data_IF_040736843457
#
_entry.id   IF_040736843457
#
_cell.length_a   1.000
_cell.length_b   1.000
_cell.length_c   1.000
_cell.angle_alpha   90.00
_cell.angle_beta   90.00
_cell.angle_gamma   90.00
#
_symmetry.space_group_name_H-M   'P 1'
#
loop_
_entity.id
_entity.type
_entity.pdbx_description
1 polymer ?
#
# COMPACT_ATOMS: atom_id res chain seq x y z
N UNK A 1 -7.32 3.46 -18.96
CA UNK A 1 -6.65 2.72 -20.18
C UNK A 1 -7.79 1.81 -20.68
N UNK A 2 -7.54 1.17 -22.06
CA UNK A 2 -8.05 0.50 -22.66
C UNK A 2 -7.40 -0.59 -22.44
N UNK A 3 -6.43 -0.71 -22.70
CA UNK A 3 -5.59 -2.20 -22.99
C UNK A 3 -4.76 -2.24 -21.54
N UNK A 4 -4.37 -3.39 -21.76
CA UNK A 4 -3.58 -3.76 -20.60
C UNK A 4 -2.77 -5.21 -21.13
N UNK A 5 -1.02 -5.34 -20.62
CA UNK A 5 -0.73 -6.47 -20.84
C UNK A 5 -0.93 -7.61 -20.25
N UNK A 6 -1.15 -8.65 -20.10
CA UNK A 6 -0.99 -10.08 -19.58
C UNK A 6 0.32 -10.72 -19.25
N UNK A 7 0.61 -10.81 -18.25
CA UNK A 7 2.29 -11.74 -18.04
C UNK A 7 2.00 -13.13 -18.01
N UNK A 8 0.76 -13.36 -17.84
CA UNK A 8 0.65 -15.01 -17.59
C UNK A 8 0.17 -15.41 -19.37
N UNK A 9 0.08 -14.88 -20.08
CA UNK A 9 -0.03 -15.26 -21.73
C UNK A 9 0.45 -14.46 -22.53
N UNK A 10 1.13 -13.54 -22.14
CA UNK A 10 2.33 -12.71 -22.55
C UNK A 10 1.44 -11.84 -24.17
N UNK A 11 0.12 -11.36 -24.03
CA UNK A 11 -0.61 -10.55 -24.65
C UNK A 11 -1.19 -9.12 -24.33
N UNK A 12 -1.51 -8.16 -25.07
CA UNK A 12 -2.33 -7.31 -24.78
C UNK A 12 -3.83 -7.54 -25.09
N UNK A 13 -4.50 -6.97 -24.42
CA UNK A 13 -5.98 -7.59 -24.23
C UNK A 13 -6.05 -6.05 -24.06
N UNK A 14 -7.92 -5.87 -25.04
CA UNK A 14 -8.81 -4.47 -24.69
C UNK A 14 -9.92 -5.27 -23.59
N UNK A 15 -10.30 -4.38 -23.27
CA UNK A 15 -11.20 -4.47 -22.05
C UNK A 15 -12.37 -5.11 -22.21
N UNK A 16 -12.97 -5.15 -23.48
CA UNK A 16 -13.94 -5.60 -23.87
C UNK A 16 -14.04 -6.80 -23.90
N UNK A 17 -12.65 -7.51 -24.98
CA UNK A 17 -12.13 -8.61 -25.44
C UNK A 17 -11.65 -9.67 -23.68
N UNK A 18 -11.31 -9.08 -23.06
CA UNK A 18 -10.71 -9.57 -21.77
C UNK A 18 -11.87 -9.45 -21.11
N UNK A 19 -13.08 -8.91 -20.92
CA UNK A 19 -14.97 -9.01 -20.15
C UNK A 19 -15.36 -10.73 -21.14
N UNK A 20 -15.04 -10.20 -22.26
CA UNK A 20 -15.69 -11.27 -22.86
C UNK A 20 -14.87 -12.98 -23.11
N UNK A 21 -13.97 -13.47 -22.01
CA UNK A 21 -13.38 -14.35 -21.60
C UNK A 21 -14.01 -15.22 -20.25
N UNK A 22 -14.91 -14.79 -19.64
CA UNK A 22 -15.13 -14.86 -18.61
C UNK A 22 -15.43 -14.96 -17.67
N UNK A 23 -15.56 -15.50 -16.38
CA UNK A 23 -15.43 -15.07 -15.24
C UNK A 23 -14.51 -16.05 -14.70
N UNK A 24 -14.19 -17.32 -15.07
CA UNK A 24 -13.30 -18.14 -14.64
C UNK A 24 -12.28 -17.89 -15.01
N UNK A 25 -11.62 -17.18 -16.03
CA UNK A 25 -10.43 -16.90 -16.90
C UNK A 25 -9.85 -15.48 -16.62
N UNK A 26 -10.86 -14.38 -16.52
CA UNK A 26 -11.22 -13.45 -15.91
C UNK A 26 -9.85 -13.38 -14.20
N UNK A 27 -10.68 -13.97 -13.43
CA UNK A 27 -10.03 -14.54 -12.36
C UNK A 27 -8.64 -14.81 -11.84
N UNK A 28 -8.01 -15.37 -12.93
CA UNK A 28 -6.90 -15.87 -12.94
C UNK A 28 -6.00 -14.92 -13.53
N UNK A 29 -6.28 -14.30 -14.85
CA UNK A 29 -5.68 -13.37 -15.84
C UNK A 29 -5.24 -12.19 -15.14
N UNK A 30 -6.43 -11.34 -14.61
CA UNK A 30 -6.95 -9.87 -13.86
C UNK A 30 -5.42 -9.57 -12.47
N UNK A 31 -5.00 -10.66 -12.33
CA UNK A 31 -3.67 -10.96 -11.18
C UNK A 31 -2.20 -10.89 -11.88
N UNK A 32 -2.29 -10.62 -12.98
CA UNK A 32 -0.93 -10.88 -14.26
C UNK A 32 -1.07 -9.79 -15.34
N UNK A 33 -1.84 -8.16 -14.72
CA UNK A 33 -1.73 -7.21 -15.72
C UNK A 33 -0.74 -5.74 -15.21
N UNK A 34 0.01 -5.22 -16.13
CA UNK A 34 0.66 -4.64 -16.49
C UNK A 34 0.47 -3.09 -17.42
N UNK A 35 0.59 -2.36 -17.00
CA UNK A 35 0.36 -0.85 -18.12
C UNK A 35 1.33 -1.62 -19.64
N UNK A 36 0.81 -1.09 -20.48
CA UNK A 36 1.41 -1.90 -22.10
C UNK A 36 2.50 -0.79 -21.75
N UNK A 37 2.70 0.16 -21.69
CA UNK A 37 3.68 1.14 -21.56
C UNK A 37 5.02 1.59 -20.92
N UNK A 38 4.40 1.75 -19.39
CA UNK A 38 5.58 1.67 -18.27
C UNK A 38 5.85 0.75 -17.39
N UNK A 39 5.04 -0.62 -17.81
CA UNK A 39 5.04 -2.00 -17.16
C UNK A 39 4.81 -1.57 -15.43
N UNK A 40 3.60 -0.55 -15.11
CA UNK A 40 3.31 0.00 -14.20
C UNK A 40 1.83 -1.09 -13.51
N UNK A 41 1.45 -1.38 -11.86
CA UNK A 41 0.74 -2.55 -11.70
C UNK A 41 -0.84 -2.32 -12.53
N UNK A 42 -1.21 -3.26 -13.24
CA UNK A 42 -2.58 -2.76 -13.09
C UNK A 42 -3.64 -3.68 -13.01
N UNK A 43 -4.85 -3.09 -13.18
CA UNK A 43 -6.17 -3.89 -12.36
C UNK A 43 -6.87 -3.91 -13.77
N UNK A 44 -8.13 -4.96 -13.61
CA UNK A 44 -9.70 -4.75 -14.26
C UNK A 44 -10.51 -4.49 -13.62
N UNK A 45 -11.09 -3.51 -13.72
CA UNK A 45 -12.55 -3.24 -13.17
C UNK A 45 -13.32 -3.84 -13.95
N UNK A 46 -14.81 -4.25 -13.91
CA UNK A 46 -16.10 -4.93 -14.56
C UNK A 46 -16.90 -4.05 -14.13
N UNK A 47 -17.55 -3.49 -13.71
CA UNK A 47 -17.92 -1.76 -13.73
C UNK A 47 -18.33 -1.05 -12.21
N UNK A 48 -18.19 0.07 -12.18
CA UNK A 48 -18.71 0.20 -10.63
C UNK A 48 -19.90 1.67 -11.05
N UNK A 49 -21.06 1.62 -10.19
CA UNK A 49 -22.01 2.43 -10.20
C UNK A 49 -22.01 3.82 -11.07
N UNK A 50 -23.18 3.44 -12.03
CA UNK A 50 -23.90 4.81 -13.09
C UNK A 50 -23.08 5.14 -14.37
N UNK A 51 -22.38 4.33 -15.23
CA UNK A 51 -22.47 4.18 -16.88
C UNK A 51 -20.94 4.65 -17.02
N UNK A 52 -20.03 3.15 -16.22
CA UNK A 52 -18.79 3.03 -17.14
C UNK A 52 -18.84 1.35 -17.45
N UNK A 53 -18.32 1.09 -18.87
CA UNK A 53 -18.01 0.07 -19.18
C UNK A 53 -16.63 -0.32 -19.22
N UNK A 54 -16.74 -1.94 -18.71
CA UNK A 54 -15.33 -2.61 -17.51
C UNK A 54 -14.04 -1.92 -18.42
N UNK A 55 -13.16 -1.10 -18.07
CA UNK A 55 -11.88 -0.92 -18.19
C UNK A 55 -10.98 -0.66 -17.75
N UNK A 56 -9.30 -0.97 -18.02
CA UNK A 56 -8.23 -1.01 -17.02
C UNK A 56 -7.76 0.37 -16.30
N UNK A 57 -7.16 -0.12 -15.49
CA UNK A 57 -6.32 0.87 -14.66
C UNK A 57 -5.29 0.60 -14.44
N UNK A 58 -4.08 1.30 -14.19
CA UNK A 58 -2.91 1.45 -14.13
C UNK A 58 -2.10 2.50 -12.61
N UNK A 59 -1.22 1.94 -11.79
CA UNK A 59 -0.63 3.01 -11.54
C UNK A 59 0.96 3.37 -12.47
N UNK A 60 0.97 4.31 -13.09
CA UNK A 60 1.87 4.79 -13.98
C UNK A 60 3.16 5.34 -13.35
N UNK A 61 4.31 5.07 -14.17
CA UNK A 61 5.41 6.15 -13.42
C UNK A 61 5.40 7.23 -14.41
N UNK A 62 6.51 8.18 -13.77
CA UNK A 62 5.75 9.45 -14.73
C UNK A 62 6.32 9.62 -15.82
N UNK A 63 5.84 10.26 -16.58
CA UNK A 63 6.25 10.26 -18.19
C UNK A 63 5.70 9.11 -18.66
N UNK A 64 4.59 8.09 -18.31
CA UNK A 64 3.70 7.42 -18.99
C UNK A 64 2.56 7.93 -19.91
N UNK A 65 3.06 7.63 -21.58
CA UNK A 65 1.96 8.24 -22.15
C UNK A 65 0.03 8.06 -21.70
N UNK A 66 0.28 6.73 -21.07
CA UNK A 66 -1.86 6.63 -20.55
C UNK A 66 -2.02 7.45 -19.09
N UNK A 67 -0.67 7.83 -18.29
CA UNK A 67 -0.98 8.40 -17.22
C UNK A 67 -2.42 9.41 -17.06
N UNK A 68 -3.01 9.13 -16.15
CA UNK A 68 -4.04 10.31 -15.83
C UNK A 68 -3.68 10.55 -14.32
N UNK A 69 -3.83 11.82 -14.33
CA UNK A 69 -3.89 12.27 -12.61
C UNK A 69 -4.72 11.88 -12.01
N UNK A 70 -4.73 11.44 -10.54
CA UNK A 70 -5.09 10.76 -9.70
C UNK A 70 -5.64 11.76 -8.21
N UNK A 71 -6.34 11.60 -7.79
CA UNK A 71 -6.84 12.41 -6.61
C UNK A 71 -7.00 10.90 -5.21
N UNK A 72 -5.55 10.97 -4.53
CA UNK A 72 -5.65 9.98 -3.26
C UNK A 72 -7.11 10.71 -2.32
N UNK A 73 -8.03 9.30 -2.22
CA UNK A 73 -8.86 9.71 -1.70
C UNK A 73 -8.03 9.55 0.12
N UNK A 74 -7.75 10.54 1.03
CA UNK A 74 -7.08 10.56 1.83
C UNK A 74 -7.94 10.96 3.29
N UNK A 75 -8.28 10.55 4.40
CA UNK A 75 -8.69 10.87 5.36
C UNK A 75 -7.55 11.15 6.31
N UNK A 76 -6.77 12.15 6.22
CA UNK A 76 -5.53 12.62 6.33
C UNK A 76 -4.65 11.96 7.87
N UNK A 77 -2.82 11.84 7.12
CA UNK A 77 -2.47 12.00 8.43
C UNK A 77 -1.38 12.86 7.83
N UNK A 78 -1.20 14.02 6.94
CA UNK A 78 0.16 14.45 6.52
C UNK A 78 0.79 15.09 7.22
N UNK A 79 1.32 14.54 8.60
CA UNK A 79 2.29 15.04 9.62
C UNK A 79 3.13 16.26 9.04
N UNK A 80 2.56 17.56 8.51
CA UNK A 80 3.95 18.56 8.92
C UNK A 80 4.59 18.91 9.71
N UNK A 81 5.80 18.90 9.69
CA UNK A 81 6.52 19.42 11.17
C UNK A 81 7.82 18.49 11.91
N UNK A 82 8.08 17.81 11.56
CA UNK A 82 9.36 16.81 11.53
C UNK A 82 10.86 17.19 11.26
N UNK A 83 11.78 17.94 11.99
CA UNK A 83 13.43 18.15 11.44
C UNK A 83 13.78 17.25 10.09
N UNK A 84 14.63 17.88 9.05
CA UNK A 84 14.70 16.50 7.67
C UNK A 84 15.85 15.56 8.46
N UNK A 85 14.72 14.25 8.80
CA UNK A 85 15.98 13.04 9.02
C UNK A 85 17.02 12.77 7.86
N UNK A 86 17.98 12.48 8.34
CA UNK A 86 19.59 11.81 8.05
C UNK A 86 18.81 10.43 7.74
N UNK A 87 19.23 9.94 6.74
CA UNK A 87 19.03 8.36 6.19
C UNK A 87 19.82 7.62 6.99
N UNK A 88 20.95 8.03 7.81
CA UNK A 88 21.88 7.14 8.27
C UNK A 88 21.53 7.05 9.81
N UNK A 89 20.64 7.81 10.29
CA UNK A 89 20.57 7.58 11.66
C UNK A 89 19.05 6.10 12.40
N UNK A 90 18.75 5.60 11.28
CA UNK A 90 17.49 4.63 10.92
C UNK A 90 15.94 5.34 11.13
N UNK A 91 15.19 4.29 10.84
CA UNK A 91 13.94 4.53 11.43
C UNK A 91 13.14 3.86 13.20
N UNK A 92 12.77 5.51 12.88
CA UNK A 92 11.37 4.92 14.62
C UNK A 92 10.25 4.34 13.78
N UNK A 93 9.69 3.05 14.06
CA UNK A 93 8.07 3.19 13.48
C UNK A 93 7.22 2.88 14.56
N UNK A 94 6.29 3.61 14.20
CA UNK A 94 5.42 4.09 15.47
C UNK A 94 3.97 3.15 14.98
N UNK A 95 3.96 2.07 15.96
CA UNK A 95 2.71 1.25 14.98
C UNK A 95 1.04 1.68 15.53
N UNK A 96 0.76 2.71 16.37
CA UNK A 96 -0.18 3.53 16.81
C UNK A 96 -1.29 2.77 17.38
N UNK A 97 -0.71 1.11 18.09
CA UNK A 97 -1.66 -0.04 18.29
C UNK A 97 -2.33 0.57 19.85
N UNK A 98 -2.26 2.20 20.46
CA UNK A 98 -3.27 2.57 21.49
C UNK A 98 -4.53 3.07 20.88
N UNK A 99 -5.73 2.48 21.10
CA UNK A 99 -6.60 2.98 20.57
C UNK A 99 -7.15 4.44 21.02
N UNK A 100 -7.02 5.20 19.98
CA UNK A 100 -7.99 6.70 20.08
C UNK A 100 -7.10 7.34 18.72
N UNK A 101 -8.09 7.53 17.46
CA UNK A 101 -8.06 8.29 16.16
C UNK A 101 -9.56 8.91 17.24
N UNK A 102 -9.84 9.83 17.54
CA UNK A 102 -10.41 11.37 17.53
C UNK A 102 -8.47 11.87 16.90
N UNK A 103 -9.09 12.36 15.69
CA UNK A 103 -8.26 13.45 15.34
C UNK A 103 -9.25 14.50 15.50
N UNK A 104 -9.80 15.58 16.70
CA UNK A 104 -9.95 16.39 17.42
C UNK A 104 -9.18 17.77 16.56
N UNK A 105 -9.42 17.91 15.19
CA UNK A 105 -9.04 19.17 14.70
C UNK A 105 -9.24 20.23 15.37
N UNK A 106 -8.78 20.78 16.58
CA UNK A 106 -8.66 22.00 17.20
C UNK A 106 -9.27 23.24 16.12
N UNK A 107 -10.33 23.60 15.49
CA UNK A 107 -10.24 24.58 14.41
C UNK A 107 -9.28 25.55 15.09
N UNK A 108 -8.32 25.98 14.37
CA UNK A 108 -7.62 27.34 14.00
C UNK A 108 -8.42 28.75 15.20
N UNK A 109 -8.17 28.66 15.89
CA UNK A 109 -9.05 30.40 16.29
C UNK A 109 -8.72 31.31 15.35
N UNK A 110 -9.33 32.03 14.91
CA UNK A 110 -9.09 33.20 14.14
C UNK A 110 -7.85 33.87 14.34
N UNK A 111 -6.91 33.99 13.23
CA UNK A 111 -6.05 35.25 13.77
C UNK A 111 -6.56 36.48 13.64
N UNK A 112 -6.70 36.99 15.28
CA UNK A 112 -6.55 38.36 14.72
C UNK A 112 -4.84 38.75 14.35
N UNK A 113 -5.06 40.39 14.06
CA UNK A 113 -3.95 41.12 13.48
C UNK A 113 -2.54 41.04 13.51
N UNK A 114 -2.07 40.90 12.28
CA UNK A 114 -0.70 40.23 11.87
C UNK A 114 0.32 41.53 12.22
N UNK A 115 1.08 41.26 12.85
CA UNK A 115 2.28 41.76 12.77
C UNK A 115 3.46 41.74 11.96
N UNK A 116 3.82 42.92 10.93
CA UNK A 116 4.79 42.41 10.19
C UNK A 116 6.03 42.17 10.45
N UNK A 117 6.70 41.39 10.32
CA UNK A 117 7.71 40.47 10.76
C UNK A 117 9.19 40.54 9.95
N UNK A 118 10.23 40.78 10.17
CA UNK A 118 11.01 41.37 8.95
C UNK A 118 11.67 40.15 8.32
N UNK A 119 12.06 40.48 7.12
CA UNK A 119 13.24 39.48 6.53
C UNK A 119 14.20 38.79 6.99
N UNK A 120 14.44 38.15 7.27
CA UNK A 120 15.70 37.05 7.62
C UNK A 120 15.98 36.21 6.49
N UNK A 121 17.29 37.51 6.18
CA UNK A 121 18.39 36.52 5.48
C UNK A 121 18.94 35.17 5.68
N UNK A 122 18.85 34.22 5.28
CA UNK A 122 19.46 32.77 5.94
C UNK A 122 20.44 32.91 5.42
N UNK A 123 21.53 33.43 6.19
CA UNK A 123 22.93 33.01 6.25
C UNK A 123 22.64 31.26 6.38
N UNK A 124 23.34 30.65 5.13
CA UNK A 124 23.97 28.98 5.30
C UNK A 124 25.27 28.80 6.63
N UNK A 125 24.46 28.45 8.05
CA UNK A 125 25.56 28.46 8.98
C UNK A 125 26.01 26.68 8.38
N UNK A 126 27.26 27.07 7.82
CA UNK A 126 27.91 26.04 7.58
C UNK A 126 28.60 25.44 9.04
N UNK A 127 28.06 23.99 9.21
CA UNK A 127 28.89 22.91 10.66
C UNK A 127 28.07 23.84 11.76
N UNK A 128 26.70 23.70 12.16
CA UNK A 128 26.41 23.48 13.20
C UNK A 128 25.62 21.99 13.58
N UNK A 129 26.77 21.16 14.70
CA UNK A 129 26.77 19.71 14.60
C UNK A 129 25.31 19.31 15.00
N UNK A 130 24.74 19.28 13.94
CA UNK A 130 23.31 18.67 13.74
C UNK A 130 22.89 17.80 14.30
N UNK A 131 22.76 16.97 15.74
CA UNK A 131 22.42 15.66 15.90
C UNK A 131 21.71 15.30 14.97
N UNK A 132 22.18 13.74 14.31
CA UNK A 132 21.28 13.37 13.61
C UNK A 132 20.16 12.88 14.47
N UNK A 133 18.97 12.65 13.60
CA UNK A 133 18.05 11.88 14.38
C UNK A 133 17.39 11.04 13.27
N UNK A 134 16.51 9.74 13.89
CA UNK A 134 15.93 9.21 13.27
C UNK A 134 14.56 9.29 12.90
N UNK A 135 13.90 8.96 11.59
CA UNK A 135 12.71 9.26 11.12
C UNK A 135 12.06 8.67 11.76
N UNK A 136 10.88 9.25 12.10
CA UNK A 136 9.90 8.23 13.07
C UNK A 136 8.68 8.56 11.53
N UNK A 137 8.13 7.26 11.80
CA UNK A 137 6.95 6.72 10.65
C UNK A 137 5.79 6.30 11.69
N UNK A 138 4.36 6.80 11.05
CA UNK A 138 3.64 5.91 11.47
C UNK A 138 3.41 4.79 10.35
N UNK A 139 2.81 3.46 9.93
CA UNK A 139 2.49 2.10 9.41
C UNK A 139 1.89 3.25 8.08
N UNK A 140 0.79 3.97 8.02
CA UNK A 140 0.35 4.78 6.58
C UNK A 140 1.46 5.78 6.16
N UNK A 141 2.39 6.41 6.83
CA UNK A 141 3.15 6.83 6.02
C UNK A 141 4.66 6.20 5.51
N UNK A 142 4.54 5.12 6.17
CA UNK A 142 5.51 3.97 5.69
C UNK A 142 5.10 3.19 4.32
N UNK A 143 3.94 2.79 4.43
CA UNK A 143 3.54 2.40 3.30
C UNK A 143 3.34 3.53 1.70
N UNK A 144 3.19 4.73 2.58
CA UNK A 144 3.70 6.11 1.46
C UNK A 144 4.34 5.89 1.01
N UNK A 145 5.83 6.13 1.71
CA UNK A 145 7.03 5.98 1.40
C UNK A 145 7.52 4.83 0.30
N UNK A 146 6.88 3.43 0.83
CA UNK A 146 7.60 2.56 0.05
C UNK A 146 6.64 2.35 -1.08
N UNK A 147 5.59 3.03 -1.46
CA UNK A 147 4.95 2.83 -2.34
C UNK A 147 5.64 3.56 -3.72
N UNK A 148 5.65 5.39 -2.90
CA UNK A 148 6.35 6.18 -3.55
C UNK A 148 7.38 6.22 -4.25
N UNK A 149 8.64 5.98 -3.19
CA UNK A 149 9.80 5.32 -3.76
C UNK A 149 10.42 4.26 -3.43
N UNK A 150 11.06 3.18 -3.86
CA UNK A 150 12.03 2.10 -3.75
C UNK A 150 13.36 3.00 -3.53
N UNK A 151 13.18 3.60 -2.13
CA UNK A 151 14.37 4.79 -1.38
C UNK A 151 15.02 3.83 -1.06
N UNK A 152 16.56 4.09 -1.45
CA UNK A 152 17.81 3.63 -0.82
C UNK A 152 17.42 2.97 0.52
N UNK A 153 16.89 4.39 1.36
CA UNK A 153 16.60 3.85 3.28
C UNK A 153 16.23 2.34 2.90
N UNK A 154 15.05 2.18 2.56
CA UNK A 154 14.58 1.20 2.64
C UNK A 154 14.74 -0.54 1.96
N UNK A 155 15.70 -0.50 1.39
CA UNK A 155 16.09 -1.37 0.24
C UNK A 155 17.60 -1.64 0.93
N UNK A 156 18.24 -0.73 2.16
CA UNK A 156 19.29 -1.29 2.59
C UNK A 156 19.10 -1.48 4.17
N UNK A 157 20.15 -2.01 4.51
CA UNK A 157 20.27 -2.53 5.99
C UNK A 157 20.46 -1.36 7.08
N UNK A 158 19.55 -0.41 6.95
CA UNK A 158 19.08 1.08 7.78
C UNK A 158 18.57 0.24 9.05
N UNK A 159 18.96 0.46 10.37
CA UNK A 159 18.22 -0.04 11.61
C UNK A 159 17.28 0.44 11.96
N UNK A 160 16.03 -0.27 12.32
CA UNK A 160 14.58 0.29 12.41
C UNK A 160 14.00 -0.51 13.92
N UNK A 161 13.99 0.65 14.51
CA UNK A 161 13.51 0.25 15.81
C UNK A 161 12.02 0.80 16.21
N UNK A 162 11.39 -0.10 16.36
CA UNK A 162 9.70 -0.42 16.63
C UNK A 162 9.62 -0.49 18.10
N UNK A 163 9.42 0.62 19.28
CA UNK A 163 8.50 0.60 20.41
C UNK A 163 7.53 -0.09 20.82
N UNK A 164 7.61 -1.17 21.51
CA UNK A 164 6.58 -1.96 22.24
C UNK A 164 6.48 -3.04 20.44
N UNK A 165 7.74 -3.43 20.30
CA UNK A 165 7.33 -4.75 18.90
C UNK A 165 6.27 -5.78 19.47
N UNK A 166 5.15 -6.26 18.36
CA UNK A 166 3.99 -6.53 18.68
C UNK A 166 4.95 -8.48 18.14
N UNK A 167 5.71 -8.55 18.00
CA UNK A 167 6.45 -9.60 17.99
C UNK A 167 7.90 -9.75 17.87
N UNK A 168 8.31 -10.67 18.62
CA UNK A 168 9.92 -10.56 19.18
C UNK A 168 10.94 -10.97 17.79
N UNK A 169 10.21 -11.48 16.78
CA UNK A 169 11.50 -11.96 15.78
C UNK A 169 11.37 -10.75 14.57
N UNK A 170 10.77 -10.29 14.86
CA UNK A 170 11.05 -8.86 13.84
C UNK A 170 12.43 -8.44 13.38
N UNK A 171 12.99 -8.72 12.05
CA UNK A 171 14.07 -7.81 12.11
C UNK A 171 14.40 -6.40 12.13
N UNK A 172 15.41 -6.04 12.92
CA UNK A 172 16.09 -4.76 12.96
C UNK A 172 16.52 -3.81 11.83
N UNK A 173 16.61 -4.48 10.52
CA UNK A 173 17.12 -3.98 9.43
C UNK A 173 16.27 -4.15 8.72
N UNK A 174 16.12 -2.78 8.16
CA UNK A 174 14.79 -2.63 6.98
C UNK A 174 14.68 -3.49 5.68
N UNK A 175 15.82 -3.30 5.13
CA UNK A 175 15.92 -4.58 3.95
C UNK A 175 15.29 -6.00 4.63
N UNK A 176 15.57 -6.56 5.54
CA UNK A 176 15.02 -7.46 6.20
C UNK A 176 13.71 -7.74 6.41
N UNK A 177 13.25 -6.42 7.37
CA UNK A 177 11.79 -6.24 7.91
C UNK A 177 10.75 -5.89 6.69
N UNK A 178 11.10 -5.20 5.59
CA UNK A 178 9.83 -4.74 5.11
C UNK A 178 10.19 -5.66 3.51
N UNK A 179 9.03 -6.37 3.36
CA UNK A 179 9.12 -6.92 2.00
C UNK A 179 8.33 -6.44 1.43
N UNK A 180 8.37 -6.40 -0.33
CA UNK A 180 7.15 -6.33 -1.27
C UNK A 180 7.09 -7.31 -1.82
N UNK A 181 5.63 -7.50 -1.60
CA UNK A 181 4.64 -8.95 -2.54
C UNK A 181 6.03 -9.89 -3.19
N UNK A 182 6.19 -8.87 -4.51
CA UNK A 182 7.04 -9.51 -5.78
C UNK A 182 8.01 -10.19 -5.24
N UNK A 183 9.20 -9.73 -4.16
CA UNK A 183 10.03 -10.17 -3.75
C UNK A 183 9.58 -11.14 -2.57
N UNK A 184 8.49 -11.82 -2.04
CA UNK A 184 8.10 -12.84 -1.13
C UNK A 184 8.87 -13.97 -1.94
N UNK A 185 9.05 -14.91 -0.87
CA UNK A 185 10.27 -16.26 -1.82
C UNK A 185 9.83 -17.09 -0.28
N UNK A 186 10.16 -18.30 -1.22
CA UNK A 186 10.10 -19.67 0.33
C UNK A 186 11.23 -19.82 1.36
N UNK A 187 12.20 -19.10 1.29
CA UNK A 187 12.89 -18.59 2.69
C UNK A 187 11.93 -18.11 4.03
N UNK A 188 11.29 -17.21 3.41
CA UNK A 188 9.76 -16.27 4.48
C UNK A 188 9.09 -16.93 4.94
N UNK A 189 9.07 -18.59 4.60
CA UNK A 189 8.00 -19.29 5.35
C UNK A 189 7.68 -19.67 7.03
N UNK A 190 6.59 -19.35 7.27
CA UNK A 190 6.71 -19.02 8.75
C UNK A 190 7.69 -17.88 9.62
N UNK A 191 7.97 -16.92 8.90
CA UNK A 191 8.71 -15.61 8.99
C UNK A 191 7.15 -14.51 9.29
N UNK A 192 7.72 -13.75 10.55
CA UNK A 192 7.05 -12.57 10.85
C UNK A 192 7.69 -11.48 9.82
N UNK A 193 7.06 -10.25 9.18
CA UNK A 193 7.58 -9.37 8.25
C UNK A 193 6.85 -7.94 8.28
N UNK A 194 6.86 -6.92 7.66
CA UNK A 194 6.14 -6.27 7.28
C UNK A 194 5.90 -6.25 6.03
N UNK A 195 5.17 -6.71 5.28
CA UNK A 195 4.47 -6.95 3.97
C UNK A 195 4.17 -5.95 3.63
N UNK A 196 4.38 -5.47 2.16
CA UNK A 196 3.42 -4.70 1.89
C UNK A 196 3.45 -4.59 0.26
N UNK A 197 2.41 -3.75 -0.67
CA UNK A 197 2.34 -4.36 -2.29
C UNK A 197 0.67 -4.14 -2.84
N UNK A 198 1.22 -4.03 -4.30
CA UNK A 198 -0.14 -3.92 -5.20
C UNK A 198 -1.45 -5.38 -4.86
N UNK A 199 -2.63 -4.74 -4.68
CA UNK A 199 -3.52 -5.41 -4.56
C UNK A 199 -4.06 -5.38 -5.80
N UNK A 200 -4.46 -6.49 -6.72
CA UNK A 200 -5.33 -6.66 -7.76
C UNK A 200 -6.98 -7.10 -7.55
N UNK A 201 -7.20 -7.74 -6.70
CA UNK A 201 -8.47 -8.22 -6.75
C UNK A 201 -8.51 -8.99 -5.46
N UNK A 202 -10.09 -8.74 -4.37
CA UNK A 202 -10.24 -9.53 -3.72
C UNK A 202 -11.75 -10.31 -3.55
N UNK A 203 -11.45 -11.60 -2.80
CA UNK A 203 -12.35 -12.42 -3.04
C UNK A 203 -12.88 -13.39 -1.75
N UNK A 204 -13.92 -13.52 -1.22
CA UNK A 204 -14.63 -14.81 -0.32
C UNK A 204 -14.09 -16.10 -0.99
N UNK A 205 -13.73 -16.70 0.06
CA UNK A 205 -13.76 -18.08 0.09
C UNK A 205 -15.14 -19.18 0.79
N UNK A 206 -15.47 -20.01 0.52
CA UNK A 206 -16.46 -20.56 1.09
C UNK A 206 -16.70 -20.77 2.89
N UNK A 207 -15.71 -20.93 3.29
CA UNK A 207 -15.50 -20.38 4.53
C UNK A 207 -15.58 -19.27 5.20
N UNK A 208 -15.66 -18.10 4.27
CA UNK A 208 -15.99 -16.98 4.92
C UNK A 208 -14.43 -16.02 4.94
N UNK A 209 -13.62 -16.48 4.65
CA UNK A 209 -12.62 -15.75 4.69
C UNK A 209 -12.59 -14.60 3.44
N UNK A 210 -12.07 -13.34 3.90
CA UNK A 210 -11.51 -12.97 3.09
C UNK A 210 -9.95 -12.66 2.39
N UNK A 211 -9.90 -12.85 0.94
CA UNK A 211 -8.52 -12.79 0.51
C UNK A 211 -8.24 -11.86 -0.41
N UNK A 212 -7.13 -10.85 0.16
CA UNK A 212 -6.69 -9.53 -0.82
C UNK A 212 -5.19 -10.42 -1.79
N UNK A 213 -5.96 -10.51 -3.01
CA UNK A 213 -4.94 -11.07 -3.90
C UNK A 213 -4.08 -10.31 -4.64
N UNK A 214 -2.57 -10.39 -4.13
CA UNK A 214 -1.65 -9.43 -5.06
C UNK A 214 -1.65 -9.67 -6.58
N UNK A 215 -1.16 -8.45 -7.08
CA UNK A 215 -1.21 -8.37 -8.21
C UNK A 215 0.27 -8.62 -9.02
N UNK A 216 0.94 -8.61 -9.90
CA UNK A 216 1.97 -9.00 -10.55
C UNK A 216 3.04 -10.07 -10.27
N UNK A 217 2.26 -11.35 -9.85
CA UNK A 217 2.94 -12.33 -9.57
C UNK A 217 2.66 -13.65 -10.35
N UNK A 218 2.71 -14.62 -10.48
CA UNK A 218 2.12 -16.01 -11.46
C UNK A 218 1.91 -16.75 -9.92
N UNK A 219 2.48 -17.01 -8.92
CA UNK A 219 2.35 -17.93 -7.49
C UNK A 219 1.18 -17.33 -6.81
N UNK A 220 0.51 -16.01 -7.52
CA UNK A 220 -0.85 -15.67 -6.29
C UNK A 220 -0.91 -15.59 -5.45
N UNK A 221 0.38 -14.86 -5.07
CA UNK A 221 0.21 -14.47 -2.93
C UNK A 221 -1.08 -13.28 -2.88
N UNK A 222 -1.13 -14.22 -1.52
CA UNK A 222 -2.67 -13.66 -0.95
C UNK A 222 -2.05 -13.20 0.46
N UNK A 223 -3.45 -12.06 0.76
CA UNK A 223 -3.43 -11.98 2.12
C UNK A 223 -4.55 -12.45 2.39
N UNK A 224 -4.76 -13.05 3.75
CA UNK A 224 -6.02 -13.79 4.50
C UNK A 224 -6.14 -13.17 5.35
N UNK A 225 -7.52 -12.40 5.78
CA UNK A 225 -8.26 -12.02 7.04
C UNK A 225 -9.23 -13.06 7.14
N UNK A 226 -9.44 -13.39 8.52
CA UNK A 226 -10.09 -14.35 9.26
C UNK A 226 -11.06 -13.60 9.17
N UNK A 227 -12.07 -15.05 8.96
CA UNK A 227 -13.82 -14.44 8.99
C UNK A 227 -14.33 -13.13 10.30
N UNK A 228 -13.59 -13.66 11.38
CA UNK A 228 -14.22 -12.49 12.64
C UNK A 228 -13.75 -11.24 12.35
N UNK A 229 -13.06 -11.50 11.88
CA UNK A 229 -12.07 -9.69 11.26
C UNK A 229 -12.66 -9.06 9.62
N UNK A 230 -13.64 -9.81 9.16
CA UNK A 230 -14.00 -9.46 8.03
C UNK A 230 -14.78 -8.06 8.26
N UNK A 231 -16.35 -8.13 8.75
CA UNK A 231 -16.82 -7.42 9.16
C UNK A 231 -16.41 -5.86 9.57
N UNK A 232 -15.36 -5.88 10.40
CA UNK A 232 -14.82 -4.95 11.42
C UNK A 232 -13.60 -4.10 10.14
N UNK A 233 -12.99 -4.95 9.27
CA UNK A 233 -11.48 -4.82 8.25
C UNK A 233 -12.88 -3.89 7.15
N UNK A 234 -14.27 -4.30 6.61
CA UNK A 234 -14.86 -3.76 5.74
C UNK A 234 -15.03 -2.63 5.88
N UNK A 235 -15.53 -2.45 7.73
CA UNK A 235 -16.29 -0.84 8.37
C UNK A 235 -14.85 -0.22 8.41
N UNK A 236 -13.91 -0.50 9.08
CA UNK A 236 -12.85 0.10 9.45
C UNK A 236 -12.24 1.16 7.77
N UNK A 237 -12.16 -0.02 6.90
CA UNK A 237 -11.98 0.55 5.36
C UNK A 237 -12.64 1.59 4.53
N UNK A 238 -13.70 1.36 5.45
CA UNK A 238 -15.15 1.64 4.15
C UNK A 238 -15.42 1.32 3.09
N UNK A 239 -15.68 0.32 2.89
CA UNK A 239 -16.04 -0.78 1.52
C UNK A 239 -17.47 -1.09 1.49
N UNK A 240 -17.95 -0.20 1.21
CA UNK A 240 -19.10 -0.30 1.26
C UNK A 240 -19.89 -1.80 0.28
N UNK A 241 -20.20 -2.99 0.68
CA UNK A 241 -20.52 -4.23 0.46
C UNK A 241 -20.19 -4.54 -1.28
N UNK A 242 -19.13 -4.18 -1.29
CA UNK A 242 -18.44 -4.30 -3.38
C UNK A 242 -16.64 -4.46 -2.69
N UNK A 243 -16.46 -5.65 -2.90
CA UNK A 243 -14.79 -6.09 -2.97
C UNK A 243 -14.31 -5.14 -3.81
N UNK A 244 -14.91 -4.72 -4.72
CA UNK A 244 -14.06 -3.39 -6.49
C UNK A 244 -13.61 -2.62 -5.53
N UNK A 245 -13.99 -2.17 -4.56
CA UNK A 245 -13.51 -1.18 -3.80
C UNK A 245 -11.56 -1.51 -3.62
N UNK A 246 -11.23 -2.67 -3.17
CA UNK A 246 -10.21 -2.98 -2.89
C UNK A 246 -9.47 -2.91 -4.17
N UNK A 247 -9.57 -2.97 -4.99
CA UNK A 247 -9.17 -3.21 -6.23
C UNK A 247 -8.44 -2.12 -6.64
N UNK A 248 -6.40 -1.81 -6.86
CA UNK A 248 -5.68 -1.44 -7.29
C UNK A 248 -5.27 -0.50 -6.03
N UNK A 249 -5.61 -1.36 -4.57
CA UNK A 249 -5.08 -0.22 -3.57
C UNK A 249 -3.91 -0.99 -3.28
N UNK A 250 -3.20 -0.61 -2.63
CA UNK A 250 -1.75 -0.66 -2.17
C UNK A 250 -2.21 -1.35 -0.43
N UNK A 251 -1.21 -2.43 -0.14
CA UNK A 251 -1.50 -2.52 1.24
C UNK A 251 -0.33 -2.37 2.07
N UNK A 252 -0.12 -2.72 3.50
CA UNK A 252 1.17 -2.93 4.33
C UNK A 252 0.78 -3.98 4.89
N UNK A 253 1.31 -5.37 5.58
CA UNK A 253 0.86 -5.86 6.74
C UNK A 253 1.48 -6.50 7.32
N UNK A 254 1.71 -6.38 8.92
CA UNK A 254 2.42 -6.95 9.52
C UNK A 254 2.19 -8.62 10.04
N UNK A 255 2.44 -9.42 9.33
CA UNK A 255 2.24 -11.09 9.72
C UNK A 255 3.10 -11.58 9.56
N UNK A 256 2.49 -13.10 8.90
CA UNK A 256 3.54 -14.12 9.12
C UNK A 256 3.04 -14.77 7.32
N UNK A 257 4.49 -15.25 7.04
CA UNK A 257 4.12 -15.90 5.91
C UNK A 257 4.40 -16.96 5.38
N UNK A 258 3.34 -18.04 4.80
CA UNK A 258 3.22 -19.56 5.26
C UNK A 258 2.86 -19.84 3.69
N UNK A 259 3.64 -20.63 2.83
CA UNK A 259 3.36 -21.43 2.11
C UNK A 259 2.23 -22.65 1.84
N UNK A 260 1.50 -22.45 1.45
CA UNK A 260 0.51 -23.42 1.16
C UNK A 260 1.13 -24.74 0.75
N UNK A 261 0.55 -25.96 0.44
CA UNK A 261 0.85 -27.17 -0.38
C UNK A 261 0.79 -27.03 -1.88
N UNK A 262 0.27 -25.85 -2.10
CA UNK A 262 0.38 -25.72 -3.63
C UNK A 262 1.81 -25.09 -3.72
N UNK A 263 2.23 -24.41 -3.50
CA UNK A 263 3.51 -23.24 -3.57
C UNK A 263 3.22 -21.86 -3.38
N UNK A 264 1.78 -21.60 -3.03
CA UNK A 264 1.37 -20.48 -2.76
C UNK A 264 1.78 -19.81 -1.31
N UNK A 265 2.48 -18.50 -1.67
CA UNK A 265 2.37 -17.99 -0.49
C UNK A 265 1.24 -17.33 0.25
N UNK A 266 0.71 -17.38 1.28
CA UNK A 266 -0.02 -16.46 2.30
C UNK A 266 0.27 -16.08 3.40
N UNK A 267 -0.09 -14.73 3.33
CA UNK A 267 0.17 -13.75 4.48
C UNK A 267 -1.34 -13.43 5.32
N UNK A 268 -0.61 -14.22 6.71
CA UNK A 268 -1.42 -14.42 8.15
C UNK A 268 -1.29 -12.90 8.58
N UNK A 269 -2.63 -12.56 8.73
CA UNK A 269 -2.50 -11.24 10.06
C UNK A 269 -3.60 -11.29 10.94
N UNK A 270 -3.14 -11.14 12.06
CA UNK A 270 -3.58 -11.34 13.37
C UNK A 270 -4.60 -10.59 13.74
N UNK A 271 -4.31 -9.34 13.50
CA UNK A 271 -5.07 -7.75 14.32
C UNK A 271 -5.24 -7.32 12.87
N UNK A 272 -6.95 -6.43 12.97
CA UNK A 272 -6.84 -5.46 12.14
C UNK A 272 -5.62 -4.28 11.74
N UNK A 273 -4.95 -3.95 13.05
CA UNK A 273 -4.39 -2.70 13.51
C UNK A 273 -3.03 -2.96 12.31
N UNK A 274 -2.72 -3.99 12.46
CA UNK A 274 -1.73 -4.66 11.39
C UNK A 274 -1.89 -4.43 10.30
N UNK A 275 -3.32 -4.07 9.81
CA UNK A 275 -3.16 -3.63 7.86
C UNK A 275 -3.35 -2.28 7.96
N UNK A 276 -2.83 -1.87 7.08
CA UNK A 276 -3.05 -0.21 6.21
C UNK A 276 -3.00 -0.67 5.24
N UNK A 277 -4.24 0.23 4.07
CA UNK A 277 -4.65 0.22 2.92
C UNK A 277 -4.82 1.84 2.75
N UNK A 278 -3.58 1.52 1.31
CA UNK A 278 -4.15 2.81 0.60
C UNK A 278 -4.78 2.62 -0.70
N UNK A 279 -6.39 3.38 -0.47
CA UNK A 279 -7.08 3.52 -1.45
C UNK A 279 -6.72 4.82 -2.58
N UNK A 280 -7.22 4.72 -4.02
CA UNK A 280 -7.68 5.07 -4.74
C UNK A 280 -8.53 6.34 -5.36
N UNK A 281 -9.59 7.28 -6.01
CA UNK A 281 -10.37 7.44 -6.80
C UNK A 281 -9.90 7.40 -7.98
N UNK A 282 -10.35 6.33 -8.69
CA UNK A 282 -10.39 5.95 -10.15
C UNK A 282 -11.46 6.92 -10.99
N UNK A 283 -12.85 7.35 -10.29
CA UNK A 283 -13.92 7.33 -10.76
C UNK A 283 -14.30 9.30 -10.51
N UNK A 284 -13.33 9.69 -9.77
CA UNK A 284 -13.75 11.76 -10.72
C UNK A 284 -13.01 11.47 -11.58
N UNK A 285 -13.58 11.99 -12.93
CA UNK A 285 -13.48 12.55 -13.94
C UNK A 285 -14.50 13.73 -13.75
#
# INVERSE_FOLDING_TARGET
>A
MDLAFCTLDGKTWNSDEFWALGESNIVTMRRNLKCVSCEGDAWFRKSSYGKKVPHFCAHHTDDCEYATNYEVIDDGDGGDGQPAANPNSGITLNLGLEKNYEVDVKPLAPQGDIPRGEKRSGEKAKNAGGKDYPAHLTLKNLLYKLVRSTDAMYASGTDVYIPDAPFPDLPSKADELFVEFKNVHEGLHEKNRIFWGFISDAAYSNDGKLWLNAGNRSDGLSVSIRPELVSEFLEYFKVDKDLEHLQGCHALIIGDCYYAATGKPVIWCSKLDFIVLRRYNFDKI
#
